data_IF_652471852507
#
_entry.id   IF_652471852507
#
_cell.length_a   1.000
_cell.length_b   1.000
_cell.length_c   1.000
_cell.angle_alpha   90.00
_cell.angle_beta   90.00
_cell.angle_gamma   90.00
#
_symmetry.space_group_name_H-M   'P 1'
#
loop_
_entity.id
_entity.type
_entity.pdbx_description
1 polymer ?
#
# COMPACT_ATOMS: atom_id res chain seq x y z
N UNK A 1 -19.52 2.36 -5.93
CA UNK A 1 -19.92 1.47 -4.42
C UNK A 1 -18.86 0.77 -3.71
N UNK A 2 -19.20 -0.27 -4.58
CA UNK A 2 -18.15 -1.52 -3.45
C UNK A 2 -16.39 -1.08 -3.87
N UNK A 3 -15.78 -0.49 -4.85
CA UNK A 3 -14.69 0.06 -5.02
C UNK A 3 -14.39 1.01 -4.09
N UNK A 4 -15.32 2.20 -3.48
CA UNK A 4 -15.36 3.01 -2.84
C UNK A 4 -14.86 2.35 -1.46
N UNK A 5 -15.97 1.58 -1.00
CA UNK A 5 -15.77 0.95 0.08
C UNK A 5 -14.25 -0.24 0.45
N UNK A 6 -13.93 -0.49 -0.57
CA UNK A 6 -12.55 -0.87 -0.92
C UNK A 6 -11.37 0.00 -0.56
N UNK A 7 -11.09 1.09 -1.07
CA UNK A 7 -10.07 2.02 -0.92
C UNK A 7 -10.41 2.35 0.62
N UNK A 8 -11.91 2.78 0.96
CA UNK A 8 -12.06 3.10 2.31
C UNK A 8 -11.55 1.94 3.43
N UNK A 9 -11.58 0.63 2.87
CA UNK A 9 -10.81 -0.50 3.92
C UNK A 9 -9.45 -0.15 4.11
N UNK A 10 -9.10 -0.11 2.77
CA UNK A 10 -7.64 -0.40 2.83
C UNK A 10 -6.83 0.63 3.40
N UNK A 11 -7.64 2.43 3.42
CA UNK A 11 -6.72 3.33 3.76
C UNK A 11 -7.35 3.31 5.47
N UNK A 12 -8.35 2.76 5.90
CA UNK A 12 -8.53 2.26 7.27
C UNK A 12 -7.56 1.69 8.13
N UNK A 13 -7.61 0.19 7.15
CA UNK A 13 -6.22 -0.69 7.82
C UNK A 13 -4.98 -0.23 7.73
N UNK A 14 -4.68 0.42 6.53
CA UNK A 14 -2.98 1.03 6.37
C UNK A 14 -3.24 2.13 7.34
N UNK A 15 -3.59 2.69 7.72
CA UNK A 15 -3.80 3.86 8.67
C UNK A 15 -3.58 3.47 10.45
N UNK A 16 -4.33 2.07 10.85
CA UNK A 16 -4.64 1.71 11.82
C UNK A 16 -3.11 0.78 12.03
N UNK A 17 -2.50 0.42 11.08
CA UNK A 17 -1.26 0.05 11.34
C UNK A 17 -0.07 0.75 11.96
N UNK A 18 -0.12 1.90 11.38
CA UNK A 18 0.27 3.06 11.41
C UNK A 18 0.42 3.57 13.08
N UNK A 19 -1.10 3.67 13.72
CA UNK A 19 -0.74 3.77 15.11
C UNK A 19 -0.68 2.50 15.86
N UNK A 20 -1.16 1.53 15.53
CA UNK A 20 -1.07 0.41 16.65
C UNK A 20 0.61 -0.20 16.50
N UNK A 21 1.00 -0.34 15.71
CA UNK A 21 2.45 -0.90 15.36
C UNK A 21 3.48 0.30 15.12
N UNK A 22 3.30 0.98 14.43
CA UNK A 22 4.23 1.78 14.54
C UNK A 22 4.72 3.44 15.28
N UNK A 23 3.52 3.37 16.27
CA UNK A 23 3.55 4.75 16.91
C UNK A 23 3.19 5.95 16.02
N UNK A 24 2.84 5.67 15.19
CA UNK A 24 2.18 7.08 14.04
C UNK A 24 3.00 6.91 12.62
N UNK A 25 2.88 7.86 12.21
CA UNK A 25 3.23 7.98 10.92
C UNK A 25 2.55 9.09 9.93
N UNK A 26 2.90 8.75 8.51
CA UNK A 26 1.90 9.34 7.79
C UNK A 26 1.67 9.08 6.34
N UNK A 27 0.06 9.26 6.48
CA UNK A 27 -0.52 9.07 5.03
C UNK A 27 -0.31 9.48 3.68
N UNK A 28 -0.37 9.24 2.47
CA UNK A 28 -0.29 9.79 1.27
C UNK A 28 -1.35 9.72 0.77
N UNK A 29 -1.95 10.25 0.23
CA UNK A 29 -3.39 9.90 -0.82
C UNK A 29 -3.11 10.65 -1.80
N UNK A 30 -3.22 9.95 -3.30
CA UNK A 30 -3.12 10.51 -4.60
C UNK A 30 -3.76 9.87 -5.51
N UNK A 31 -4.30 10.87 -6.89
CA UNK A 31 -4.65 10.14 -8.02
C UNK A 31 -3.72 9.76 -9.08
N UNK A 32 -3.16 8.43 -9.21
CA UNK A 32 -2.01 8.21 -10.28
C UNK A 32 -2.52 7.37 -11.49
N UNK A 33 -1.78 7.57 -12.24
CA UNK A 33 -2.16 6.38 -13.51
C UNK A 33 -1.70 5.14 -13.45
N UNK A 34 -2.07 4.13 -14.40
CA UNK A 34 -1.26 3.09 -13.91
C UNK A 34 0.24 3.03 -14.27
N UNK A 35 0.86 2.32 -13.17
CA UNK A 35 2.31 2.39 -13.46
C UNK A 35 2.92 1.57 -15.16
N UNK A 36 2.28 0.45 -15.32
CA UNK A 36 2.05 0.34 -17.04
C UNK A 36 1.16 0.72 -18.02
N UNK A 37 1.26 1.59 -19.29
CA UNK A 37 0.32 2.16 -19.87
C UNK A 37 0.43 0.65 -21.52
N UNK A 38 -0.27 0.11 -21.18
CA UNK A 38 -0.69 -1.34 -22.21
C UNK A 38 -0.87 -0.15 -23.44
N UNK A 39 0.12 0.02 -24.47
CA UNK A 39 -0.58 0.65 -25.78
C UNK A 39 -1.56 0.09 -26.24
N UNK A 40 -2.34 1.39 -26.53
CA UNK A 40 -3.62 0.81 -27.12
C UNK A 40 -4.62 0.87 -26.21
N UNK A 41 -4.07 1.04 -24.80
CA UNK A 41 -5.73 1.01 -23.23
C UNK A 41 -5.68 2.41 -22.97
N UNK A 42 -6.53 3.30 -22.37
CA UNK A 42 -6.86 4.44 -21.82
C UNK A 42 -6.76 4.13 -20.86
N UNK A 43 -5.56 5.28 -19.64
CA UNK A 43 -5.20 5.19 -18.30
C UNK A 43 -6.01 5.08 -17.34
N UNK A 44 -6.40 4.03 -17.22
CA UNK A 44 -7.10 3.54 -15.56
C UNK A 44 -6.67 4.32 -14.34
N UNK A 45 -7.04 5.88 -14.18
CA UNK A 45 -6.82 6.52 -12.65
C UNK A 45 -7.25 5.51 -11.74
N UNK A 46 -5.77 5.53 -10.27
CA UNK A 46 -6.23 4.97 -9.75
C UNK A 46 -5.94 5.59 -8.07
N UNK A 47 -6.58 5.48 -7.14
CA UNK A 47 -6.53 6.26 -5.97
C UNK A 47 -4.82 5.27 -5.20
N UNK A 48 -4.12 6.13 -5.06
CA UNK A 48 -2.91 5.74 -4.28
C UNK A 48 -3.01 6.43 -3.22
N UNK A 49 -2.77 5.43 -1.81
CA UNK A 49 -2.46 5.47 -0.47
C UNK A 49 -1.23 5.31 -0.53
N UNK A 50 -0.39 5.69 -0.02
CA UNK A 50 1.11 5.55 0.71
C UNK A 50 1.37 5.97 2.00
N UNK A 51 1.70 4.77 3.09
CA UNK A 51 1.63 4.85 4.09
C UNK A 51 3.22 5.12 4.33
N UNK A 52 3.82 5.91 5.56
CA UNK A 52 5.18 5.38 5.76
C UNK A 52 5.29 5.51 7.61
N UNK A 53 6.54 4.94 7.93
CA UNK A 53 6.70 5.43 9.44
C UNK A 53 7.92 5.26 9.93
N UNK A 54 8.39 5.78 10.73
CA UNK A 54 9.76 5.49 11.80
C UNK A 54 9.72 4.56 12.88
N UNK A 55 9.14 3.50 12.41
CA UNK A 55 8.74 2.89 13.85
C UNK A 55 9.70 1.59 13.65
N UNK A 56 9.16 0.13 14.70
CA UNK A 56 9.90 -0.80 14.53
C UNK A 56 10.23 -1.81 13.17
N UNK A 57 9.92 -1.22 12.34
CA UNK A 57 9.73 -2.18 11.00
C UNK A 57 9.45 -3.30 11.19
N UNK A 58 9.27 -4.63 10.38
CA UNK A 58 8.72 -5.82 10.70
C UNK A 58 9.92 -6.80 10.05
N UNK A 59 10.00 -7.33 10.87
CA UNK A 59 11.14 -8.57 10.60
C UNK A 59 10.73 -9.81 9.82
N UNK A 60 9.86 -10.33 9.41
CA UNK A 60 9.32 -11.22 8.65
C UNK A 60 8.30 -10.68 7.50
N UNK A 61 8.86 -10.08 6.78
CA UNK A 61 7.56 -9.38 6.03
C UNK A 61 6.61 -10.37 5.10
N UNK A 62 7.07 -11.43 4.71
CA UNK A 62 6.65 -12.57 4.13
C UNK A 62 5.81 -13.34 5.09
N UNK A 63 6.00 -13.23 6.39
CA UNK A 63 4.92 -13.46 7.72
C UNK A 63 3.53 -12.59 7.47
N UNK A 64 4.09 -11.00 7.85
CA UNK A 64 2.88 -10.22 8.09
C UNK A 64 1.93 -10.32 6.79
N UNK A 65 2.23 -10.76 5.46
CA UNK A 65 1.50 -10.89 4.44
C UNK A 65 0.59 -12.05 4.20
N UNK A 66 1.19 -12.71 5.50
CA UNK A 66 0.57 -14.26 5.15
C UNK A 66 -0.78 -13.93 6.24
N UNK A 67 -1.91 -14.68 6.06
CA UNK A 67 -3.06 -14.64 6.25
C UNK A 67 -3.22 -14.73 8.03
N UNK A 68 -3.69 -14.35 9.12
CA UNK A 68 -3.79 -14.98 9.94
C UNK A 68 -3.03 -14.33 11.41
N UNK A 69 -2.03 -13.91 10.93
CA UNK A 69 -1.02 -12.52 11.78
C UNK A 69 -1.91 -11.81 12.10
N UNK A 70 -2.88 -11.60 13.10
CA UNK A 70 -3.39 -10.38 13.89
C UNK A 70 -2.68 -10.56 15.06
N UNK A 71 -2.26 -9.55 15.55
CA UNK A 71 -1.49 -9.07 16.65
C UNK A 71 -2.60 -8.28 17.97
N UNK A 72 -3.56 -8.34 17.06
CA UNK A 72 -4.85 -7.31 18.16
C UNK A 72 -5.88 -7.57 17.61
N UNK A 73 -7.06 -7.57 18.13
CA UNK A 73 -8.03 -8.26 17.79
C UNK A 73 -9.43 -7.07 17.02
N UNK A 74 -8.70 -6.38 16.06
CA UNK A 74 -10.13 -5.59 15.16
C UNK A 74 -10.33 -6.68 14.57
N UNK A 75 -11.60 -6.07 13.47
CA UNK A 75 -12.22 -7.02 12.54
C UNK A 75 -10.93 -7.73 11.06
N UNK A 76 -9.97 -8.33 11.72
CA UNK A 76 -9.61 -9.19 10.67
C UNK A 76 -9.11 -8.82 9.22
N UNK A 77 -8.29 -7.58 9.31
CA UNK A 77 -7.63 -7.32 7.67
C UNK A 77 -6.05 -6.87 7.72
N UNK A 78 -5.54 -7.23 8.44
CA UNK A 78 -4.09 -7.14 8.30
C UNK A 78 -3.33 -6.82 6.98
N UNK A 79 -1.73 -6.69 7.02
CA UNK A 79 -1.73 -6.15 5.32
C UNK A 79 -1.83 -7.12 4.29
N UNK A 80 -1.77 -8.33 4.70
CA UNK A 80 -2.14 -9.20 3.40
C UNK A 80 -3.97 -9.21 2.92
N UNK A 81 -4.46 -8.71 3.50
CA UNK A 81 -6.26 -8.14 2.94
C UNK A 81 -5.79 -7.26 2.33
N UNK A 82 -4.48 -6.56 2.55
CA UNK A 82 -4.71 -4.93 1.81
C UNK A 82 -3.86 -5.63 0.47
N UNK A 83 -3.26 -6.21 0.60
CA UNK A 83 -2.71 -6.93 -0.69
C UNK A 83 -3.23 -7.66 -1.58
N UNK A 84 -4.62 -8.19 -1.22
CA UNK A 84 -5.61 -8.82 -1.93
C UNK A 84 -6.38 -7.75 -2.44
N UNK A 85 -6.85 -6.51 -2.06
CA UNK A 85 -8.01 -5.93 -2.34
C UNK A 85 -7.75 -4.83 -3.22
N UNK A 86 -6.88 -4.40 -2.52
CA UNK A 86 -5.83 -3.41 -4.36
C UNK A 86 -5.16 -4.40 -5.56
N UNK A 87 -5.48 -3.62 -6.38
CA UNK A 87 -4.64 -3.58 -7.77
C UNK A 87 -3.57 -3.78 -7.35
N UNK A 88 -2.67 -2.62 -7.11
CA UNK A 88 -0.90 -2.87 -7.10
C UNK A 88 -0.61 -2.86 -5.52
N UNK A 89 -0.18 -3.45 -4.69
CA UNK A 89 0.42 -3.50 -3.34
C UNK A 89 1.90 -3.50 -3.48
N UNK A 90 2.40 -2.79 -2.86
CA UNK A 90 3.90 -3.40 -2.36
C UNK A 90 4.51 -2.69 -1.00
N UNK A 91 5.55 -3.50 -0.37
CA UNK A 91 5.87 -2.96 0.61
C UNK A 91 7.44 -3.41 1.15
N UNK A 92 7.82 -2.16 1.32
CA UNK A 92 9.31 -2.26 2.17
C UNK A 92 9.53 -1.72 3.46
N UNK A 93 9.65 -2.65 4.08
CA UNK A 93 10.66 -2.15 5.69
C UNK A 93 11.95 -2.68 5.90
N UNK A 94 12.23 -1.89 7.19
CA UNK A 94 13.40 -2.78 7.54
C UNK A 94 13.47 -2.10 9.24
N UNK A 95 14.14 -3.96 10.17
CA UNK A 95 13.78 -3.48 11.49
C UNK A 95 14.67 -2.71 11.75
N UNK A 96 14.01 -1.65 12.44
CA UNK A 96 14.28 -0.38 13.47
C UNK A 96 14.43 0.75 12.64
N UNK A 97 13.49 0.83 11.52
CA UNK A 97 13.80 1.96 10.63
C UNK A 97 12.49 2.34 9.90
N UNK A 98 11.94 1.70 10.38
CA UNK A 98 9.98 1.76 9.70
C UNK A 98 9.68 1.02 8.57
N UNK A 99 8.71 1.05 8.24
CA UNK A 99 7.81 0.58 7.25
C UNK A 99 7.23 1.39 5.73
N UNK A 100 7.26 1.48 4.93
CA UNK A 100 6.71 2.22 3.93
C UNK A 100 5.76 1.21 2.89
N UNK A 101 4.82 0.90 3.07
CA UNK A 101 3.47 0.63 2.03
C UNK A 101 2.89 1.68 1.14
N UNK A 102 2.85 0.53 -0.14
CA UNK A 102 2.03 1.59 -1.08
C UNK A 102 0.76 0.56 -1.66
N UNK A 103 -0.10 1.11 -1.77
CA UNK A 103 -2.11 0.37 -2.40
C UNK A 103 -2.16 1.28 -3.40
N UNK A 104 -2.68 0.32 -4.53
CA UNK A 104 -3.58 1.42 -5.57
C UNK A 104 -4.96 0.51 -5.91
N UNK A 105 -5.82 1.47 -6.12
CA UNK A 105 -7.30 1.12 -6.11
C UNK A 105 -8.41 2.04 -7.53
N UNK A 106 -8.06 1.25 -8.58
CA UNK A 106 -9.07 1.46 -9.51
C UNK A 106 -10.18 1.24 -9.37
N UNK A 107 -10.76 2.68 -10.16
CA UNK A 107 -12.42 2.49 -10.43
C UNK A 107 -12.78 1.68 -10.81
N UNK A 108 -12.38 0.35 -11.39
CA UNK A 108 -12.69 -0.91 -11.85
C UNK A 108 -11.88 -1.83 -11.97
N UNK A 109 -12.34 -3.18 -11.16
CA UNK A 109 -11.18 -4.53 -10.69
C UNK A 109 -10.51 -4.42 -12.17
N UNK A 110 -8.85 -4.42 -12.20
CA UNK A 110 -8.25 -5.07 -13.56
C UNK A 110 -8.31 -6.80 -12.44
N UNK A 111 -7.78 -7.02 -13.91
CA UNK A 111 -7.37 -8.80 -13.92
C UNK A 111 -5.63 -8.16 -13.67
N UNK A 112 -5.17 -8.89 -13.34
CA UNK A 112 -3.63 -8.27 -12.71
C UNK A 112 -3.28 -9.06 -14.31
N UNK A 113 -2.58 -8.17 -14.85
CA UNK A 113 -1.83 -8.84 -16.28
C UNK A 113 -0.60 -9.67 -15.74
N UNK A 114 -0.42 -10.76 -16.60
CA UNK A 114 0.33 -11.79 -16.16
C UNK A 114 1.79 -10.58 -16.23
N UNK A 115 2.51 -10.79 -15.35
CA UNK A 115 4.03 -10.08 -15.43
C UNK A 115 4.88 -10.27 -16.59
N UNK A 116 4.71 -9.61 -17.57
CA UNK A 116 5.27 -9.86 -18.94
C UNK A 116 6.67 -9.27 -19.36
N UNK A 117 7.73 -9.62 -18.19
CA UNK A 117 9.08 -9.53 -17.96
C UNK A 117 9.39 -8.49 -17.81
N UNK A 118 10.58 -8.33 -18.13
CA UNK A 118 11.62 -7.45 -17.05
C UNK A 118 11.62 -5.76 -17.20
N UNK A 119 11.20 -5.79 -15.96
CA UNK A 119 11.56 -4.13 -15.48
C UNK A 119 12.10 -2.99 -16.45
N UNK A 120 10.67 -2.99 -17.30
CA UNK A 120 10.98 -1.61 -18.43
C UNK A 120 11.17 -0.03 -17.37
N UNK A 121 12.19 0.22 -16.67
CA UNK A 121 12.31 1.35 -15.77
C UNK A 121 11.76 1.05 -14.50
N UNK A 122 13.09 1.22 -13.39
CA UNK A 122 13.34 1.21 -12.26
C UNK A 122 12.23 3.32 -12.00
N UNK A 123 10.79 2.92 -11.45
CA UNK A 123 10.04 3.96 -11.44
C UNK A 123 10.41 4.07 -9.38
N UNK A 124 11.45 5.52 -9.40
CA UNK A 124 10.96 5.58 -8.19
C UNK A 124 10.55 6.76 -7.98
N UNK A 125 9.31 6.75 -6.81
CA UNK A 125 8.64 7.73 -6.61
C UNK A 125 9.14 8.44 -5.39
N UNK A 126 9.07 10.00 -5.17
CA UNK A 126 9.71 10.42 -3.84
C UNK A 126 8.41 11.16 -3.35
N UNK A 127 8.61 10.85 -1.85
CA UNK A 127 7.69 11.68 -1.13
C UNK A 127 8.39 12.86 -0.64
N UNK A 128 7.87 14.17 -0.40
CA UNK A 128 8.72 15.24 0.13
C UNK A 128 7.58 15.77 1.17
N UNK A 129 7.94 15.40 2.56
CA UNK A 129 7.41 15.66 3.93
C UNK A 129 7.57 17.12 4.32
N UNK A 130 6.89 18.36 4.73
CA UNK A 130 7.85 18.51 5.40
C UNK A 130 8.40 18.70 6.67
N UNK A 131 9.73 18.76 6.75
CA UNK A 131 10.57 18.46 8.04
C UNK A 131 10.00 19.74 9.32
N UNK A 132 9.36 18.12 10.09
CA UNK A 132 8.48 18.88 11.35
C UNK A 132 9.10 19.81 12.32
N UNK A 133 10.22 19.77 12.08
CA UNK A 133 11.16 19.81 13.56
C UNK A 133 10.85 19.54 14.51
N UNK A 134 12.22 19.40 15.76
CA UNK A 134 11.63 19.29 17.09
C UNK A 134 12.01 20.31 17.81
#
# INVERSE_FOLDING_TARGET
EQRTSTTALVATELATNLLKHAGGGQVLIDVVAPPVLAAGREATWRVQIVTVDHGPGISDVSAALRDGFTTTGSLGAGLGTCARLADDFDLHSVPGRGTVVVARVGAVPEVRAADTGPAGRLRAGAVNVPFGGA
#
